data_IF_195455206761
#
_entry.id   IF_195455206761
#
_cell.length_a   1.000
_cell.length_b   1.000
_cell.length_c   1.000
_cell.angle_alpha   90.00
_cell.angle_beta   90.00
_cell.angle_gamma   90.00
#
_symmetry.space_group_name_H-M   'P 1'
#
loop_
_entity.id
_entity.type
_entity.pdbx_description
1 polymer ?
#
# COMPACT_ATOMS: atom_id res chain seq x y z
N UNK A 1 3.75 -18.81 -23.11
CA UNK A 1 3.05 -17.54 -21.68
C UNK A 1 3.76 -18.17 -20.62
N UNK A 2 4.38 -16.64 -20.44
CA UNK A 2 5.55 -16.62 -19.30
C UNK A 2 4.86 -16.75 -18.13
N UNK A 3 5.33 -17.89 -17.44
CA UNK A 3 4.83 -18.08 -16.21
C UNK A 3 5.25 -16.67 -15.16
N UNK A 4 4.28 -15.65 -14.39
CA UNK A 4 5.18 -14.48 -13.29
C UNK A 4 5.14 -15.61 -11.96
N UNK A 5 6.36 -15.93 -12.21
CA UNK A 5 6.58 -16.62 -10.47
C UNK A 5 6.72 -15.72 -9.73
N UNK A 6 6.09 -15.69 -8.42
CA UNK A 6 6.18 -15.65 -7.22
C UNK A 6 6.76 -14.10 -7.10
N UNK A 7 6.50 -13.20 -7.30
CA UNK A 7 6.58 -11.93 -6.59
C UNK A 7 5.23 -11.15 -6.57
N UNK A 8 4.51 -12.09 -5.54
CA UNK A 8 3.29 -11.52 -5.47
C UNK A 8 3.28 -9.98 -4.12
N UNK A 9 2.92 -8.78 -4.95
CA UNK A 9 3.01 -7.52 -4.98
C UNK A 9 2.75 -6.89 -3.48
N UNK A 10 3.92 -7.40 -2.37
CA UNK A 10 3.23 -7.16 -1.51
C UNK A 10 2.20 -6.03 -1.07
N UNK A 11 1.43 -6.05 -0.39
CA UNK A 11 0.39 -4.76 0.37
C UNK A 11 -0.79 -4.90 -0.75
N UNK A 12 -0.65 -5.52 -2.10
CA UNK A 12 -2.02 -5.46 -2.87
C UNK A 12 -3.09 -6.26 -2.05
N UNK A 13 -4.47 -5.85 -2.18
CA UNK A 13 -5.52 -6.57 -1.60
C UNK A 13 -6.01 -7.66 -2.73
N UNK A 14 -6.12 -8.67 -2.13
CA UNK A 14 -6.60 -9.74 -2.34
C UNK A 14 -8.49 -10.11 -3.54
N UNK A 15 -8.28 -10.96 -4.17
CA UNK A 15 -10.21 -10.49 -4.77
C UNK A 15 -10.76 -11.27 -3.26
N UNK A 16 -10.51 -12.01 -2.38
CA UNK A 16 -11.69 -11.97 -1.26
C UNK A 16 -11.78 -10.61 -0.46
N UNK A 17 -10.28 -9.65 -0.06
CA UNK A 17 -10.60 -8.59 0.72
C UNK A 17 -11.24 -7.45 -0.67
N UNK A 18 -11.02 -7.44 -1.65
CA UNK A 18 -12.17 -6.74 -2.02
C UNK A 18 -13.85 -7.01 -2.47
N UNK A 19 -14.09 -8.57 -2.47
CA UNK A 19 -15.29 -8.81 -1.56
C UNK A 19 -15.83 -8.02 -0.61
N UNK A 20 -14.95 -8.95 0.30
CA UNK A 20 -14.39 -7.66 2.03
C UNK A 20 -15.24 -6.21 1.72
N UNK A 21 -14.73 -5.79 0.85
CA UNK A 21 -14.77 -4.26 0.60
C UNK A 21 -16.48 -4.08 0.24
N UNK A 22 -16.53 -4.94 -0.89
CA UNK A 22 -17.55 -4.51 -1.59
C UNK A 22 -19.29 -4.79 -0.63
N UNK A 23 -18.99 -5.81 0.22
CA UNK A 23 -19.78 -6.14 1.15
C UNK A 23 -19.64 -5.14 2.29
N UNK A 24 -18.83 -4.61 2.75
CA UNK A 24 -18.71 -3.86 3.57
C UNK A 24 -19.72 -2.82 3.49
N UNK A 25 -20.01 -1.77 4.49
CA UNK A 25 -20.47 -0.30 4.44
C UNK A 25 -20.57 0.28 6.10
N UNK A 26 -20.61 1.55 5.67
CA UNK A 26 -20.47 2.32 7.17
C UNK A 26 -19.16 2.00 7.52
N UNK A 27 -19.37 2.07 8.81
CA UNK A 27 -18.00 2.15 9.73
C UNK A 27 -16.80 0.76 9.67
N UNK A 28 -17.76 0.01 9.34
CA UNK A 28 -16.60 -1.60 8.81
C UNK A 28 -16.44 -1.51 7.49
N UNK A 29 -16.47 -0.65 6.39
CA UNK A 29 -16.10 0.00 5.34
C UNK A 29 -14.72 0.45 5.83
N UNK A 30 -15.46 1.53 6.87
CA UNK A 30 -14.03 2.59 6.47
C UNK A 30 -12.72 2.02 7.33
N UNK A 31 -13.28 1.38 8.04
CA UNK A 31 -11.72 0.08 8.83
C UNK A 31 -11.46 -0.87 8.17
N UNK A 32 -11.70 -0.83 7.34
CA UNK A 32 -11.74 -1.84 6.12
C UNK A 32 -10.70 -1.70 5.21
N UNK A 33 -11.20 -0.55 4.35
CA UNK A 33 -10.25 0.06 3.66
C UNK A 33 -9.19 0.80 4.22
N UNK A 34 -9.27 1.50 5.22
CA UNK A 34 -8.08 1.93 6.00
C UNK A 34 -6.91 1.03 6.46
N UNK A 35 -7.30 -0.32 6.68
CA UNK A 35 -6.08 -1.36 6.94
C UNK A 35 -5.73 -2.11 5.55
N UNK A 36 -6.49 -2.09 4.47
CA UNK A 36 -6.11 -2.41 3.69
C UNK A 36 -5.19 -1.26 2.20
N UNK A 37 -5.65 -0.44 2.62
CA UNK A 37 -4.73 1.28 2.22
C UNK A 37 -3.49 1.10 2.94
N UNK A 38 -3.33 1.07 4.26
CA UNK A 38 -2.03 0.52 4.55
C UNK A 38 -1.09 -0.39 4.67
N UNK A 39 -2.21 -1.75 4.20
CA UNK A 39 -0.87 -2.57 3.69
C UNK A 39 0.15 -2.41 2.29
N UNK A 40 -1.40 -2.32 1.58
CA UNK A 40 -0.77 -1.24 0.13
C UNK A 40 0.41 -0.27 0.37
N UNK A 41 0.34 0.67 1.03
CA UNK A 41 1.41 1.84 1.24
C UNK A 41 2.72 1.21 1.46
N UNK A 42 2.32 0.10 2.87
CA UNK A 42 3.76 -0.24 2.92
C UNK A 42 4.02 -1.42 2.38
N UNK A 43 3.57 -1.98 1.01
CA UNK A 43 4.60 -2.79 0.24
C UNK A 43 4.69 -1.91 -0.81
N UNK A 44 4.48 -0.88 -1.19
CA UNK A 44 5.18 -0.14 -2.27
C UNK A 44 6.01 0.91 -1.71
N UNK A 45 6.23 1.29 -0.19
CA UNK A 45 7.17 1.65 0.24
C UNK A 45 8.52 0.50 0.34
N UNK A 46 8.56 -0.42 1.00
CA UNK A 46 9.19 -1.76 0.85
C UNK A 46 9.70 -1.68 -0.59
N UNK A 47 9.02 -1.87 -1.82
CA UNK A 47 9.19 -1.74 -3.44
C UNK A 47 9.89 -0.52 -3.54
N UNK A 48 9.60 0.48 -3.04
CA UNK A 48 10.62 1.83 -3.52
C UNK A 48 11.89 1.85 -3.25
N UNK A 49 12.12 1.04 -2.05
CA UNK A 49 13.30 1.00 -1.15
C UNK A 49 14.21 -0.07 -1.71
N UNK A 50 13.81 -0.87 -2.59
CA UNK A 50 14.37 -2.15 -2.98
C UNK A 50 16.10 -1.72 -4.15
N UNK A 51 16.91 -1.78 -3.28
CA UNK A 51 17.67 -1.86 -3.96
C UNK A 51 18.11 -2.22 -5.40
N UNK A 52 17.47 -2.94 -5.70
CA UNK A 52 17.37 -3.80 -7.57
C UNK A 52 16.21 -2.95 -8.25
N UNK A 53 15.12 -2.21 -7.43
CA UNK A 53 14.57 -0.99 -8.36
C UNK A 53 15.69 0.19 -8.35
N UNK A 54 15.90 1.01 -7.23
CA UNK A 54 16.96 2.24 -7.41
C UNK A 54 18.04 1.87 -8.04
N UNK A 55 18.10 2.61 -9.27
CA UNK A 55 19.57 2.36 -10.17
C UNK A 55 19.83 3.64 -9.89
N UNK A 56 20.75 4.02 -11.37
CA UNK A 56 21.86 5.48 -11.41
C UNK A 56 20.70 6.41 -11.84
N UNK A 57 19.78 6.56 -11.71
CA UNK A 57 19.03 7.20 -12.84
C UNK A 57 18.44 8.24 -11.58
N UNK A 58 18.78 9.22 -11.60
CA UNK A 58 18.14 10.26 -10.62
C UNK A 58 17.04 10.79 -10.30
N UNK A 59 15.98 11.02 -11.63
CA UNK A 59 14.72 11.33 -11.69
C UNK A 59 14.47 10.02 -11.05
N UNK A 60 14.02 9.20 -11.47
CA UNK A 60 13.68 7.69 -10.92
C UNK A 60 13.84 7.68 -9.25
N UNK A 61 15.16 8.16 -8.71
CA UNK A 61 15.13 8.11 -7.35
C UNK A 61 14.82 8.84 -6.59
N UNK A 62 14.68 10.06 -7.50
CA UNK A 62 13.65 11.34 -6.80
C UNK A 62 12.17 11.25 -6.69
N UNK A 63 11.78 10.17 -7.60
CA UNK A 63 10.47 10.26 -7.49
C UNK A 63 10.25 9.02 -6.10
N UNK A 64 11.12 8.17 -6.37
CA UNK A 64 11.01 7.00 -5.47
C UNK A 64 11.31 7.40 -3.76
N UNK A 65 11.94 8.34 -3.56
CA UNK A 65 12.14 9.30 -2.77
C UNK A 65 10.63 9.88 -1.98
N UNK A 66 10.00 10.82 -3.12
CA UNK A 66 8.68 11.06 -2.85
C UNK A 66 7.40 10.53 -2.74
N UNK A 67 7.80 9.24 -2.90
CA UNK A 67 6.41 7.92 -2.78
C UNK A 67 7.10 7.72 -1.46
N UNK A 68 8.47 7.35 -1.24
CA UNK A 68 8.02 6.97 0.10
C UNK A 68 7.91 7.81 1.41
N UNK A 69 7.82 8.97 0.82
CA UNK A 69 7.79 10.13 2.04
C UNK A 69 6.68 10.32 2.23
N UNK A 70 5.61 10.92 0.73
CA UNK A 70 4.04 10.41 0.45
C UNK A 70 3.67 9.46 1.44
N UNK A 71 3.86 8.20 0.83
CA UNK A 71 3.12 6.88 1.57
C UNK A 71 3.74 6.72 2.74
N UNK A 72 4.45 7.37 3.33
CA UNK A 72 4.57 7.41 5.44
C UNK A 72 3.51 8.22 5.97
N UNK A 73 3.55 9.02 5.24
CA UNK A 73 2.50 10.52 6.16
C UNK A 73 1.13 10.02 5.75
N UNK A 74 0.56 9.36 4.64
CA UNK A 74 -0.89 9.15 4.32
C UNK A 74 -0.66 8.20 5.58
N UNK A 75 0.26 6.56 6.08
CA UNK A 75 0.34 5.97 6.69
C UNK A 75 -0.30 6.40 7.88
N UNK A 76 0.16 7.23 8.33
CA UNK A 76 0.48 7.99 9.61
C UNK A 76 -1.19 8.80 9.85
N UNK A 77 -1.61 9.21 8.93
CA UNK A 77 -3.02 10.07 8.50
C UNK A 77 -4.29 8.79 9.23
N UNK A 78 -4.12 7.73 8.18
CA UNK A 78 -4.77 6.58 8.18
C UNK A 78 -4.70 5.52 9.65
N UNK A 79 -3.65 5.63 10.19
CA UNK A 79 -3.63 5.12 11.46
C UNK A 79 -4.29 5.50 12.30
N UNK A 80 -4.54 7.39 12.16
CA UNK A 80 -4.87 8.28 13.10
C UNK A 80 -6.40 7.89 12.78
N UNK A 81 -6.98 7.77 12.00
CA UNK A 81 -8.39 7.75 11.43
C UNK A 81 -9.05 6.23 11.65
N UNK A 82 -8.27 5.35 11.89
CA UNK A 82 -8.47 4.22 12.30
C UNK A 82 -8.86 4.46 13.88
N UNK A 83 -7.88 4.88 14.51
CA UNK A 83 -7.93 5.22 16.42
C UNK A 83 -9.33 5.82 16.46
N UNK A 84 -10.06 6.49 15.58
CA UNK A 84 -11.10 7.35 15.59
C UNK A 84 -12.63 6.12 15.72
N UNK A 85 -12.20 5.30 15.16
CA UNK A 85 -13.01 4.32 14.26
C UNK A 85 -13.45 3.32 15.38
N UNK A 86 -12.82 3.45 16.27
CA UNK A 86 -12.36 2.36 17.66
C UNK A 86 -13.77 2.55 18.93
#
# INVERSE_FOLDING_TARGET
>A
MMSHTGHQMDGMVSASGLKDLDEASGAEFDRLFLQYMIAHHEGAIAMAQDPLVNGDDAELNALLKAIVTAQTAEIDQMNKMLQQLQ
#
